data_IF_012682781220
#
_entry.id   IF_012682781220
#
_cell.length_a   1.000
_cell.length_b   1.000
_cell.length_c   1.000
_cell.angle_alpha   90.00
_cell.angle_beta   90.00
_cell.angle_gamma   90.00
#
_symmetry.space_group_name_H-M   'P 1'
#
loop_
_entity.id
_entity.type
_entity.pdbx_description
1 polymer ?
#
# COMPACT_ATOMS: atom_id res chain seq x y z
N UNK A 1 -13.14 17.79 -45.14
CA UNK A 1 -13.42 17.54 -43.30
C UNK A 1 -11.67 17.71 -42.60
N UNK A 2 -11.38 18.65 -42.11
CA UNK A 2 -10.21 19.07 -41.32
C UNK A 2 -9.16 17.97 -40.69
N UNK A 3 -7.66 18.20 -40.93
CA UNK A 3 -6.78 17.86 -40.09
C UNK A 3 -6.67 18.69 -39.70
N UNK A 4 -6.35 18.18 -37.99
CA UNK A 4 -5.17 19.24 -37.28
C UNK A 4 -3.78 18.52 -36.51
N UNK A 5 -2.98 19.43 -37.19
CA UNK A 5 -1.75 18.80 -36.09
C UNK A 5 -0.87 19.72 -34.89
N UNK A 6 -1.00 18.97 -34.19
CA UNK A 6 0.47 19.97 -32.62
C UNK A 6 0.63 21.28 -32.57
N UNK A 7 0.77 20.89 -31.37
CA UNK A 7 1.89 22.26 -30.42
C UNK A 7 0.79 23.56 -30.22
N UNK A 8 0.74 23.85 -28.71
CA UNK A 8 1.56 24.84 -27.49
C UNK A 8 1.98 24.99 -26.33
N UNK A 9 2.66 24.99 -26.00
CA UNK A 9 2.84 25.24 -24.42
C UNK A 9 2.31 26.41 -23.86
N UNK A 10 1.63 26.70 -22.67
CA UNK A 10 1.83 27.78 -22.19
C UNK A 10 1.11 27.56 -21.09
N UNK A 11 2.55 28.03 -19.87
CA UNK A 11 2.95 28.27 -18.72
C UNK A 11 1.84 29.27 -17.81
N UNK A 12 1.10 28.96 -16.41
CA UNK A 12 0.79 30.10 -16.06
C UNK A 12 1.35 31.26 -15.74
N UNK A 13 0.94 32.62 -16.32
CA UNK A 13 1.77 33.68 -15.86
C UNK A 13 1.15 34.31 -14.13
N UNK A 14 1.80 34.72 -13.18
CA UNK A 14 1.96 35.09 -12.01
C UNK A 14 2.04 36.81 -12.77
N UNK A 15 0.55 37.51 -11.95
CA UNK A 15 0.97 39.24 -12.34
C UNK A 15 -0.09 39.29 -10.65
N UNK A 16 0.34 41.00 -10.99
CA UNK A 16 -0.19 41.54 -9.19
C UNK A 16 0.57 41.52 -8.30
N UNK A 17 1.14 42.49 -8.09
CA UNK A 17 1.26 43.93 -8.28
C UNK A 17 2.56 44.90 -7.78
N UNK A 18 2.83 46.07 -8.28
CA UNK A 18 4.00 46.65 -8.23
C UNK A 18 4.61 47.41 -7.28
N UNK A 19 5.85 47.60 -7.97
CA UNK A 19 6.51 48.70 -7.75
C UNK A 19 6.93 49.38 -6.23
N UNK A 20 8.06 49.91 -6.19
CA UNK A 20 9.20 50.43 -4.78
C UNK A 20 8.99 51.84 -4.74
N UNK A 21 9.37 53.01 -4.08
CA UNK A 21 9.77 54.24 -3.69
C UNK A 21 8.81 55.44 -3.61
N UNK A 22 8.32 56.04 -3.02
CA UNK A 22 8.82 56.63 -2.03
C UNK A 22 8.41 57.70 -1.15
N UNK A 23 9.16 57.52 0.00
CA UNK A 23 8.76 58.98 1.35
C UNK A 23 8.77 60.05 0.49
N UNK A 24 7.85 61.08 0.83
CA UNK A 24 8.15 62.83 1.09
C UNK A 24 7.29 62.82 1.59
N UNK A 25 7.09 64.16 2.56
CA UNK A 25 7.41 65.61 3.35
C UNK A 25 6.07 65.46 2.39
N UNK A 26 5.50 66.76 3.42
CA UNK A 26 5.65 67.67 4.76
C UNK A 26 4.49 67.97 5.75
N UNK A 27 4.34 68.06 7.24
CA UNK A 27 4.59 69.07 7.64
C UNK A 27 4.55 69.15 9.50
N UNK A 28 5.74 69.35 10.23
CA UNK A 28 5.61 70.05 11.86
C UNK A 28 6.27 69.41 12.46
N UNK A 29 7.45 69.84 13.04
CA UNK A 29 8.46 70.69 13.85
C UNK A 29 8.89 69.19 14.75
N UNK A 30 10.23 68.97 14.40
CA UNK A 30 11.33 68.89 15.18
C UNK A 30 11.75 67.43 15.68
N UNK A 31 13.12 67.29 15.18
CA UNK A 31 13.76 66.06 16.21
C UNK A 31 13.96 65.02 15.91
N UNK A 32 14.72 64.04 14.88
CA UNK A 32 14.74 63.47 14.64
C UNK A 32 15.77 62.43 16.09
N UNK A 33 14.97 60.79 16.18
CA UNK A 33 16.18 60.05 16.10
C UNK A 33 15.31 58.78 15.85
N UNK A 34 16.04 58.04 14.96
CA UNK A 34 16.12 56.60 14.56
C UNK A 34 16.40 55.83 15.40
N UNK A 35 15.85 55.25 16.15
CA UNK A 35 15.84 53.52 16.70
C UNK A 35 15.08 52.59 16.95
N UNK A 36 15.70 52.04 15.48
CA UNK A 36 15.29 50.42 15.17
C UNK A 36 15.38 49.73 16.51
N UNK A 37 13.99 49.57 17.12
CA UNK A 37 14.03 48.62 18.08
C UNK A 37 12.94 47.86 17.65
N UNK A 38 14.17 46.40 16.69
CA UNK A 38 13.46 45.21 16.09
C UNK A 38 14.17 44.47 17.28
N UNK A 39 12.64 44.12 18.24
CA UNK A 39 12.46 43.02 18.81
C UNK A 39 13.15 41.60 18.13
N UNK A 40 14.23 41.51 17.99
CA UNK A 40 14.70 40.12 17.61
C UNK A 40 13.58 38.84 18.40
N UNK A 41 12.35 38.18 17.77
CA UNK A 41 12.13 36.87 18.11
C UNK A 41 13.09 35.68 17.86
N UNK A 42 14.12 35.39 18.45
CA UNK A 42 14.88 34.58 18.28
C UNK A 42 14.06 33.42 18.05
N UNK A 43 14.38 32.46 16.77
CA UNK A 43 13.71 31.20 16.38
C UNK A 43 13.98 30.56 17.64
N UNK A 44 12.84 30.01 18.19
CA UNK A 44 12.77 28.58 19.01
C UNK A 44 13.49 27.74 18.19
N UNK A 45 14.34 26.52 17.95
CA UNK A 45 14.33 25.22 16.98
C UNK A 45 13.15 24.71 17.47
N UNK A 46 12.38 24.69 15.92
CA UNK A 46 10.97 23.98 15.85
C UNK A 46 11.13 22.49 16.23
N UNK A 47 10.90 21.71 17.28
CA UNK A 47 11.18 20.51 17.37
C UNK A 47 11.00 19.57 16.69
N UNK A 48 11.63 18.75 16.08
CA UNK A 48 11.95 17.78 14.62
C UNK A 48 10.22 17.28 15.25
N UNK A 49 9.46 17.36 13.69
CA UNK A 49 8.25 17.09 13.84
C UNK A 49 9.04 15.66 13.32
N UNK A 50 9.35 14.52 14.68
CA UNK A 50 9.36 13.02 13.71
C UNK A 50 8.38 12.25 13.07
N UNK A 51 8.28 12.59 11.57
CA UNK A 51 7.28 11.14 10.75
C UNK A 51 7.44 10.20 11.33
N UNK A 52 6.57 9.68 11.86
CA UNK A 52 6.33 7.67 12.12
C UNK A 52 7.28 7.17 11.15
N UNK A 53 8.41 6.69 11.63
CA UNK A 53 9.10 5.36 10.80
C UNK A 53 7.51 4.44 10.56
N UNK A 54 7.65 4.31 9.78
CA UNK A 54 6.15 3.21 8.68
C UNK A 54 7.74 2.37 8.83
N UNK A 55 7.82 1.24 9.75
CA UNK A 55 8.81 0.45 9.06
C UNK A 55 8.09 -0.41 8.42
N UNK A 56 8.67 -0.99 7.36
CA UNK A 56 8.52 -1.60 6.16
C UNK A 56 7.75 -2.96 6.49
N UNK A 57 6.58 -3.89 5.79
CA UNK A 57 6.20 -5.06 6.57
C UNK A 57 7.36 -6.22 5.75
N UNK A 58 8.12 -6.93 6.85
CA UNK A 58 9.40 -7.57 6.05
C UNK A 58 8.37 -8.46 5.00
N UNK A 59 7.18 -9.15 5.47
CA UNK A 59 6.71 -9.98 4.53
C UNK A 59 6.65 -9.33 2.99
N UNK A 60 5.89 -8.49 2.81
CA UNK A 60 5.39 -7.30 2.16
C UNK A 60 6.74 -7.19 1.02
N UNK A 61 8.49 -6.50 1.84
CA UNK A 61 9.73 -6.28 1.05
C UNK A 61 10.10 -7.72 0.88
N UNK A 62 9.78 -8.87 1.52
CA UNK A 62 10.26 -9.63 0.76
C UNK A 62 9.80 -10.66 -0.62
N UNK A 63 8.40 -9.61 -0.36
CA UNK A 63 7.64 -10.42 -1.99
C UNK A 63 8.42 -9.44 -2.75
N UNK A 64 8.33 -8.45 -2.82
CA UNK A 64 9.44 -7.58 -3.92
C UNK A 64 10.28 -7.59 -4.09
N UNK A 65 11.85 -8.50 -3.26
CA UNK A 65 12.70 -8.82 -2.89
C UNK A 65 13.16 -10.23 -4.16
N UNK A 66 11.97 -11.17 -3.79
CA UNK A 66 11.67 -12.69 -4.56
C UNK A 66 11.31 -11.90 -6.18
N UNK A 67 11.11 -10.69 -6.99
CA UNK A 67 10.38 -10.04 -8.18
C UNK A 67 9.32 -10.20 -7.95
N UNK A 68 8.45 -10.64 -6.83
CA UNK A 68 6.55 -10.71 -7.20
C UNK A 68 6.35 -9.15 -7.15
N UNK A 69 4.83 -9.47 -7.06
CA UNK A 69 3.95 -7.52 -7.05
C UNK A 69 3.02 -8.06 -5.89
N UNK A 70 3.54 -7.56 -4.82
CA UNK A 70 2.12 -7.10 -4.18
C UNK A 70 1.03 -6.53 -3.89
N UNK A 71 0.25 -7.63 -4.21
CA UNK A 71 -2.03 -6.88 -4.04
C UNK A 71 -2.40 -7.04 -2.77
N UNK A 72 -3.13 -6.27 -1.92
CA UNK A 72 -4.00 -6.42 -0.70
C UNK A 72 -5.62 -7.47 -1.48
N UNK A 73 -5.52 -8.36 -0.50
CA UNK A 73 -7.00 -8.88 -1.08
C UNK A 73 -7.81 -9.04 0.14
N UNK A 74 -9.01 -9.22 -0.01
CA UNK A 74 -9.81 -9.23 1.26
C UNK A 74 -10.89 -10.70 1.31
N UNK A 75 -10.04 -11.11 2.92
CA UNK A 75 -10.90 -12.63 3.02
C UNK A 75 -12.66 -12.22 3.26
N UNK A 76 -13.29 -13.43 3.43
CA UNK A 76 -14.72 -13.59 3.53
C UNK A 76 -15.22 -12.87 4.83
N UNK A 77 -14.87 -12.64 5.71
CA UNK A 77 -14.75 -11.50 6.58
C UNK A 77 -14.93 -10.50 6.60
N UNK A 78 -14.26 -9.65 5.89
CA UNK A 78 -13.42 -8.30 5.60
C UNK A 78 -11.88 -8.18 5.98
N UNK A 79 -11.79 -9.14 7.26
CA UNK A 79 -9.81 -9.06 7.02
C UNK A 79 -9.17 -9.05 5.82
N UNK A 80 -8.00 -8.43 5.84
CA UNK A 80 -7.01 -8.20 4.54
C UNK A 80 -5.51 -8.94 4.43
N UNK A 81 -5.18 -10.12 3.23
CA UNK A 81 -3.71 -10.35 3.39
C UNK A 81 -2.70 -9.84 2.39
N UNK A 82 -1.94 -10.10 2.61
CA UNK A 82 -1.16 -9.62 1.31
C UNK A 82 -0.61 -11.06 0.13
N UNK A 83 -0.94 -10.35 -1.04
CA UNK A 83 -0.51 -11.88 -2.19
C UNK A 83 0.41 -10.99 -3.25
N UNK A 84 1.94 -12.31 -2.40
CA UNK A 84 2.78 -12.14 -3.76
C UNK A 84 2.93 -13.08 -5.00
N UNK A 85 2.54 -12.20 -5.92
CA UNK A 85 2.29 -12.53 -7.21
C UNK A 85 3.48 -12.43 -8.37
N UNK A 86 3.50 -13.35 -9.08
CA UNK A 86 5.03 -13.42 -9.68
C UNK A 86 4.17 -13.90 -11.52
N UNK A 87 4.85 -13.73 -12.32
CA UNK A 87 4.38 -14.59 -13.96
C UNK A 87 3.63 -15.80 -14.03
N UNK A 88 2.98 -16.00 -14.73
CA UNK A 88 2.33 -17.42 -15.35
C UNK A 88 1.24 -17.85 -14.28
N UNK A 89 0.88 -16.51 -13.44
CA UNK A 89 -0.31 -16.96 -12.29
C UNK A 89 0.00 -17.56 -11.43
N UNK A 90 1.65 -17.48 -10.92
CA UNK A 90 2.16 -17.71 -9.57
C UNK A 90 1.99 -17.11 -8.44
N UNK A 91 1.49 -17.38 -7.44
CA UNK A 91 1.10 -16.81 -6.23
C UNK A 91 1.68 -17.69 -4.68
N UNK A 92 1.69 -16.36 -3.96
CA UNK A 92 1.51 -16.95 -1.89
C UNK A 92 1.45 -16.02 -1.64
N UNK A 93 0.81 -16.10 -0.44
CA UNK A 93 0.31 -15.11 0.68
C UNK A 93 1.78 -14.92 1.37
N UNK A 94 2.10 -13.28 1.26
CA UNK A 94 3.18 -12.97 1.50
C UNK A 94 4.08 -13.41 2.92
N UNK A 95 3.45 -13.41 3.76
CA UNK A 95 3.18 -14.24 5.10
C UNK A 95 4.03 -16.24 5.11
N UNK A 96 3.10 -16.84 4.12
CA UNK A 96 3.41 -17.69 4.07
C UNK A 96 4.48 -18.11 3.29
N UNK A 97 5.24 -16.70 2.27
CA UNK A 97 6.08 -17.23 1.43
C UNK A 97 7.29 -16.62 2.41
N UNK A 98 7.24 -15.72 3.22
CA UNK A 98 8.18 -15.01 4.17
C UNK A 98 8.60 -16.30 5.21
N UNK A 99 7.76 -16.93 5.67
CA UNK A 99 8.07 -18.80 6.66
C UNK A 99 8.48 -19.67 5.59
N UNK A 100 7.86 -19.61 4.61
CA UNK A 100 8.88 -20.53 3.58
C UNK A 100 8.20 -21.83 3.44
N UNK A 101 6.69 -21.12 4.05
CA UNK A 101 5.01 -22.54 4.02
C UNK A 101 4.56 -22.41 2.58
N UNK A 102 5.31 -21.57 2.22
CA UNK A 102 4.78 -21.34 0.36
C UNK A 102 5.99 -21.51 -0.39
N UNK A 103 6.08 -21.80 -2.14
CA UNK A 103 7.33 -22.11 -2.86
C UNK A 103 7.92 -20.57 -2.68
N UNK A 104 9.30 -20.06 -2.58
CA UNK A 104 9.43 -18.65 -2.94
C UNK A 104 9.29 -18.14 -4.35
N UNK A 105 9.10 -18.66 -5.32
CA UNK A 105 8.31 -18.20 -6.88
C UNK A 105 7.36 -18.36 -6.77
N UNK A 106 6.31 -18.71 -6.25
CA UNK A 106 4.55 -19.10 -5.99
C UNK A 106 4.08 -20.51 -6.10
N UNK A 107 3.35 -20.97 -5.91
CA UNK A 107 2.59 -21.95 -6.97
C UNK A 107 1.41 -21.63 -7.61
N UNK A 108 1.38 -22.44 -8.49
CA UNK A 108 0.26 -22.30 -9.83
C UNK A 108 -0.99 -22.33 -8.80
N UNK A 109 -1.96 -20.84 -9.34
CA UNK A 109 -3.19 -20.92 -9.08
C UNK A 109 -3.97 -20.92 -9.85
N UNK A 110 -4.13 -21.63 -10.86
CA UNK A 110 -4.64 -21.45 -12.19
C UNK A 110 -6.13 -22.80 -11.88
N UNK A 111 -5.61 -23.72 -10.74
CA UNK A 111 -6.31 -25.18 -11.04
C UNK A 111 -7.33 -24.70 -9.47
N UNK A 112 -7.40 -23.58 -8.94
CA UNK A 112 -8.45 -23.45 -7.83
C UNK A 112 -9.33 -22.70 -8.46
N UNK A 113 -10.75 -23.27 -8.46
CA UNK A 113 -11.82 -22.43 -8.88
C UNK A 113 -12.47 -21.46 -8.17
N UNK A 114 -12.49 -21.47 -6.85
CA UNK A 114 -12.64 -20.36 -5.84
C UNK A 114 -12.06 -19.46 -5.15
N UNK A 115 -11.91 -18.94 -4.50
CA UNK A 115 -11.02 -17.59 -3.83
C UNK A 115 -10.72 -18.62 -2.67
N UNK A 116 -11.91 -19.22 -1.87
CA UNK A 116 -11.25 -20.03 -0.31
C UNK A 116 -10.44 -20.93 -0.76
N UNK A 117 -10.49 -21.81 -1.95
CA UNK A 117 -9.58 -22.77 -2.92
C UNK A 117 -7.74 -22.16 -2.91
N UNK A 118 -7.93 -21.53 -3.60
CA UNK A 118 -6.78 -20.54 -3.81
C UNK A 118 -6.16 -19.99 -2.63
N UNK A 119 -6.99 -19.53 -1.18
CA UNK A 119 -6.72 -19.08 -0.43
C UNK A 119 -5.88 -20.19 0.81
N UNK A 120 -6.49 -21.20 0.57
CA UNK A 120 -6.01 -22.59 1.51
C UNK A 120 -4.45 -22.78 0.85
N UNK A 121 -4.55 -22.92 -0.55
CA UNK A 121 -3.24 -23.14 -0.91
C UNK A 121 -2.00 -22.08 -0.96
N UNK A 122 -2.16 -20.69 -1.34
CA UNK A 122 -0.99 -20.16 -0.95
C UNK A 122 -0.78 -19.53 0.34
N UNK A 123 -1.66 -20.11 1.23
CA UNK A 123 -1.19 -20.04 2.62
C UNK A 123 -0.66 -21.33 3.35
N UNK A 124 0.18 -22.30 2.41
CA UNK A 124 0.95 -23.33 2.76
C UNK A 124 0.29 -24.60 2.82
N UNK A 125 -1.40 -24.59 2.48
CA UNK A 125 -2.64 -25.60 2.82
C UNK A 125 -2.55 -26.99 1.64
N UNK A 126 -2.81 -27.94 2.33
CA UNK A 126 -2.84 -28.95 0.87
C UNK A 126 -4.58 -28.78 0.73
N UNK A 127 -5.15 -28.77 -0.47
CA UNK A 127 -6.54 -28.55 -0.60
C UNK A 127 -6.92 -29.83 -1.32
N UNK A 128 -8.23 -30.86 -0.87
CA UNK A 128 -8.80 -31.33 -1.32
C UNK A 128 -10.30 -31.20 -1.22
N UNK A 129 -10.60 -31.41 -2.77
CA UNK A 129 -12.46 -31.21 -2.43
C UNK A 129 -13.19 -32.46 -1.70
N UNK A 130 -13.98 -31.79 -1.38
CA UNK A 130 -15.20 -32.57 -0.88
C UNK A 130 -16.62 -32.89 -1.33
N UNK A 131 -16.67 -31.79 -1.92
CA UNK A 131 -18.68 -31.51 -2.94
C UNK A 131 -18.44 -30.18 -3.67
N UNK A 132 -19.49 -30.12 -4.41
CA UNK A 132 -19.93 -28.96 -5.53
C UNK A 132 -18.48 -29.20 -6.53
N UNK A 133 -17.94 -29.90 -6.84
CA UNK A 133 -16.63 -29.75 -7.94
C UNK A 133 -17.04 -28.79 -8.99
N UNK A 134 -15.74 -28.18 -9.08
CA UNK A 134 -15.62 -27.07 -10.37
C UNK A 134 -16.84 -26.18 -10.48
N UNK A 135 -17.71 -25.31 -8.82
CA UNK A 135 -18.69 -24.79 -9.33
C UNK A 135 -18.02 -23.52 -8.05
N UNK A 136 -18.53 -22.42 -8.18
CA UNK A 136 -18.23 -21.31 -6.93
C UNK A 136 -18.82 -21.82 -5.52
N UNK A 137 -19.43 -22.88 -5.98
CA UNK A 137 -19.63 -22.93 -4.23
C UNK A 137 -18.86 -24.49 -3.71
N UNK A 138 -17.94 -24.40 -4.65
CA UNK A 138 -16.85 -25.60 -4.46
C UNK A 138 -16.72 -26.08 -3.05
N UNK A 139 -17.14 -27.18 -2.23
CA UNK A 139 -16.20 -27.30 -0.78
C UNK A 139 -15.13 -27.73 -0.55
N UNK A 140 -14.58 -27.97 0.57
CA UNK A 140 -12.94 -28.61 0.43
C UNK A 140 -12.56 -28.69 1.79
N UNK A 141 -11.84 -29.44 2.14
CA UNK A 141 -10.55 -29.31 3.11
C UNK A 141 -9.49 -29.13 3.10
N UNK A 142 -8.56 -27.78 3.65
CA UNK A 142 -7.13 -27.50 3.88
C UNK A 142 -6.64 -27.98 4.68
N UNK A 143 -5.35 -28.71 4.52
CA UNK A 143 -4.53 -29.38 5.79
C UNK A 143 -3.76 -28.38 5.50
N UNK A 144 -2.53 -28.47 6.40
CA UNK A 144 -1.05 -27.92 6.50
C UNK A 144 -0.35 -29.18 7.42
N UNK A 145 1.00 -28.77 7.25
CA UNK A 145 2.25 -29.73 7.83
C UNK A 145 2.28 -29.77 9.24
N UNK A 146 1.53 -29.14 10.14
CA UNK A 146 1.92 -28.62 11.10
C UNK A 146 0.05 -29.57 11.75
N UNK A 147 -0.10 -30.25 10.62
CA UNK A 147 -1.89 -31.41 10.65
C UNK A 147 -2.74 -30.82 10.89
N UNK A 148 -2.76 -29.21 11.21
CA UNK A 148 -3.95 -28.50 11.34
C UNK A 148 -4.71 -28.70 10.05
N UNK A 149 -6.26 -29.06 10.24
CA UNK A 149 -7.03 -29.27 9.39
C UNK A 149 -8.50 -28.05 9.29
N UNK A 150 -9.03 -27.36 8.59
CA UNK A 150 -9.84 -26.79 8.32
C UNK A 150 -10.81 -26.96 7.01
N UNK A 151 -12.13 -26.60 7.01
CA UNK A 151 -12.97 -26.05 5.78
C UNK A 151 -12.59 -25.44 5.20
N UNK A 152 -12.49 -25.21 4.14
CA UNK A 152 -11.90 -24.04 3.54
C UNK A 152 -12.85 -22.55 3.38
N UNK A 153 -14.07 -23.15 3.52
CA UNK A 153 -15.00 -21.24 3.83
C UNK A 153 -14.77 -21.20 5.08
N UNK A 154 -14.40 -22.13 6.09
CA UNK A 154 -13.82 -21.63 7.44
C UNK A 154 -12.53 -20.89 7.32
N UNK A 155 -11.69 -21.52 6.95
CA UNK A 155 -10.45 -20.45 6.61
C UNK A 155 -10.66 -19.44 5.76
N UNK A 156 -11.54 -19.42 4.51
CA UNK A 156 -11.63 -18.13 4.02
C UNK A 156 -12.26 -16.86 4.74
N UNK A 157 -13.71 -17.59 5.55
CA UNK A 157 -14.12 -16.43 6.77
C UNK A 157 -13.73 -16.45 7.97
N UNK A 158 -11.92 -16.31 8.15
CA UNK A 158 -11.73 -16.13 9.41
C UNK A 158 -11.60 -16.82 10.71
N UNK A 159 -12.94 -17.96 10.45
CA UNK A 159 -13.49 -18.81 11.75
C UNK A 159 -12.31 -20.11 11.84
N UNK A 160 -11.41 -20.18 11.09
CA UNK A 160 -10.23 -21.62 11.58
C UNK A 160 -8.77 -20.38 10.60
N UNK A 161 -7.92 -20.59 11.24
CA UNK A 161 -7.00 -20.38 11.15
C UNK A 161 -5.56 -21.58 10.71
N UNK A 162 -4.79 -21.22 10.15
CA UNK A 162 -3.39 -22.31 9.70
C UNK A 162 -2.47 -22.37 11.03
N UNK A 163 -2.68 -21.71 12.28
CA UNK A 163 -1.71 -21.36 12.83
C UNK A 163 -2.46 -21.47 14.36
N UNK A 164 -3.98 -21.90 14.28
CA UNK A 164 -4.33 -21.71 15.51
C UNK A 164 -4.86 -23.24 16.43
#
# INVERSE_FOLDING_TARGET
MNNYTTQDEQKPTQVVEPASENCGDEEDDTTGICTDTSSEKEPQPTADEQEPVELANPASTNCIERGGTLTIETLGDGGQYGVCSFEDGMACEEWAMFRGECSAGGIKTTGYVTPASRFCAITGGEYAITDNSNTEEEQGTCTYENGKTCDVWKLFNGECHPNS
#
